data_IF_025822547195
#
_entry.id   IF_025822547195
#
_cell.length_a   1.000
_cell.length_b   1.000
_cell.length_c   1.000
_cell.angle_alpha   90.00
_cell.angle_beta   90.00
_cell.angle_gamma   90.00
#
_symmetry.space_group_name_H-M   'P 1'
#
loop_
_entity.id
_entity.type
_entity.pdbx_description
1 polymer ?
#
# COMPACT_ATOMS: atom_id res chain seq x y z
N UNK A 1 11.15 -2.75 54.63
CA UNK A 1 11.30 -3.52 53.13
C UNK A 1 11.42 -2.66 52.33
N UNK A 2 12.33 -3.05 51.45
CA UNK A 2 12.77 -2.10 50.00
C UNK A 2 11.94 -2.36 48.99
N UNK A 3 10.64 -1.17 48.95
CA UNK A 3 9.76 -1.47 47.84
C UNK A 3 10.20 -1.15 46.09
N UNK A 4 11.77 -1.11 45.87
CA UNK A 4 12.54 -0.79 44.35
C UNK A 4 13.04 -2.37 44.18
N UNK A 5 13.41 -3.56 45.39
CA UNK A 5 13.76 -4.57 44.80
C UNK A 5 12.41 -5.48 44.09
N UNK A 6 12.94 -5.75 42.96
CA UNK A 6 11.64 -6.41 41.83
C UNK A 6 11.58 -7.94 42.66
N UNK A 7 10.12 -8.40 42.63
CA UNK A 7 10.04 -9.80 43.21
C UNK A 7 9.60 -9.66 44.72
N UNK A 8 10.24 -8.88 45.71
CA UNK A 8 10.08 -8.72 46.90
C UNK A 8 9.19 -7.84 47.54
N UNK A 9 8.24 -7.07 46.51
CA UNK A 9 7.26 -6.06 46.73
C UNK A 9 5.66 -6.95 46.86
N UNK A 10 4.66 -6.90 47.22
CA UNK A 10 3.65 -7.10 46.98
C UNK A 10 2.85 -6.32 46.75
N UNK A 11 2.55 -6.05 45.04
CA UNK A 11 2.47 -5.25 44.17
C UNK A 11 -0.18 -5.06 44.35
N UNK A 12 -0.26 -6.14 45.50
CA UNK A 12 -1.48 -6.36 45.66
C UNK A 12 -1.81 -5.34 47.07
N UNK A 13 -0.56 -4.99 47.39
CA UNK A 13 -0.92 -3.96 48.91
C UNK A 13 -0.93 -2.73 48.71
N UNK A 14 -0.92 -2.47 47.09
CA UNK A 14 -1.25 -1.11 46.67
C UNK A 14 -2.79 -1.10 46.91
N UNK A 15 -3.34 0.13 47.05
CA UNK A 15 -4.42 1.13 47.24
C UNK A 15 -4.88 0.16 45.72
N UNK A 16 -6.61 -0.54 45.52
CA UNK A 16 -6.84 -0.12 44.11
C UNK A 16 -7.97 1.30 43.96
N UNK A 17 -7.67 1.76 44.71
CA UNK A 17 -8.90 2.96 44.71
C UNK A 17 -8.17 4.02 43.87
N UNK A 18 -6.91 3.70 43.95
CA UNK A 18 -5.82 4.62 43.57
C UNK A 18 -5.34 5.11 42.25
N UNK A 19 -5.86 6.48 41.60
CA UNK A 19 -5.50 6.71 40.42
C UNK A 19 -4.88 6.36 39.50
N UNK A 20 -3.37 6.10 40.13
CA UNK A 20 -1.98 6.12 39.83
C UNK A 20 -2.11 4.15 39.44
N UNK A 21 -2.61 3.58 40.43
CA UNK A 21 -2.74 1.79 39.79
C UNK A 21 -3.92 1.40 39.34
N UNK A 22 -4.78 2.43 39.32
CA UNK A 22 -5.94 2.13 37.83
C UNK A 22 -5.82 2.70 36.74
N UNK A 23 -5.00 3.58 36.44
CA UNK A 23 -4.22 3.86 34.81
C UNK A 23 -2.61 2.88 34.62
N UNK A 24 -2.18 2.59 35.93
CA UNK A 24 -0.92 1.10 35.30
C UNK A 24 -1.65 0.25 35.06
N UNK A 25 -3.03 -0.67 35.51
CA UNK A 25 -3.87 -1.82 35.14
C UNK A 25 -4.11 -1.66 33.78
N UNK A 26 -4.38 -0.31 33.59
CA UNK A 26 -4.99 0.18 32.05
C UNK A 26 -3.75 0.11 30.98
N UNK A 27 -2.90 0.60 31.45
CA UNK A 27 -1.85 0.47 30.48
C UNK A 27 -1.47 -0.90 30.33
N UNK A 28 -1.40 -2.15 30.92
CA UNK A 28 -0.89 -3.28 30.64
C UNK A 28 -1.87 -4.14 29.91
N UNK A 29 -2.83 -3.94 30.27
CA UNK A 29 -4.21 -4.18 29.49
C UNK A 29 -4.62 -3.76 28.29
N UNK A 30 -4.33 -2.49 27.80
CA UNK A 30 -4.13 -1.66 26.23
C UNK A 30 -2.98 -2.86 25.81
N UNK A 31 -1.89 -3.17 26.39
CA UNK A 31 -0.46 -3.80 25.59
C UNK A 31 -0.90 -4.73 25.26
N UNK A 32 -1.60 -5.73 26.24
CA UNK A 32 -1.87 -6.97 25.47
C UNK A 32 -3.53 -7.09 24.88
N UNK A 33 -4.19 -6.31 24.66
CA UNK A 33 -5.21 -6.29 23.63
C UNK A 33 -4.51 -5.85 22.20
N UNK A 34 -3.98 -4.91 22.30
CA UNK A 34 -3.17 -3.85 21.14
C UNK A 34 -2.53 -5.38 20.30
N UNK A 35 -1.47 -6.24 20.96
CA UNK A 35 -0.79 -7.08 20.74
C UNK A 35 -1.23 -8.14 19.87
N UNK A 36 -2.69 -8.24 20.97
CA UNK A 36 -3.81 -9.51 20.62
C UNK A 36 -4.64 -9.10 18.97
N UNK A 37 -4.78 -7.80 19.08
CA UNK A 37 -5.48 -6.96 17.75
C UNK A 37 -4.59 -7.02 16.41
N UNK A 38 -3.10 -6.63 16.77
CA UNK A 38 -1.90 -6.15 15.69
C UNK A 38 -1.65 -7.44 15.51
N UNK A 39 -1.73 -8.36 16.32
CA UNK A 39 -1.54 -10.20 15.70
C UNK A 39 -2.00 -10.59 14.98
N UNK A 40 -3.46 -10.22 15.40
CA UNK A 40 -5.01 -10.73 13.99
C UNK A 40 -5.02 -9.98 13.00
N UNK A 41 -4.31 -8.64 12.92
CA UNK A 41 -4.74 -7.98 12.13
C UNK A 41 -3.29 -8.44 10.63
N UNK A 42 -2.11 -9.05 11.46
CA UNK A 42 -1.35 -9.50 10.41
C UNK A 42 -1.45 -10.84 9.81
N UNK A 43 -2.11 -11.57 10.83
CA UNK A 43 -2.89 -13.05 10.25
C UNK A 43 -3.60 -12.56 9.46
N UNK A 44 -4.63 -11.66 8.91
CA UNK A 44 -6.21 -11.47 8.07
C UNK A 44 -5.15 -10.59 7.26
N UNK A 45 -4.29 -9.85 7.37
CA UNK A 45 -4.07 -9.18 6.43
C UNK A 45 -3.15 -10.40 5.02
N UNK A 46 -2.29 -10.89 5.77
CA UNK A 46 -1.68 -12.12 5.28
C UNK A 46 -2.61 -12.96 4.54
N UNK A 47 -3.19 -13.55 5.03
CA UNK A 47 -4.54 -14.55 4.31
C UNK A 47 -5.56 -14.01 3.36
N UNK A 48 -5.91 -12.74 4.08
CA UNK A 48 -6.92 -12.05 3.39
C UNK A 48 -6.72 -11.43 2.13
N UNK A 49 -5.25 -10.63 1.49
CA UNK A 49 -4.98 -9.63 0.92
C UNK A 49 -4.18 -10.49 -0.02
N UNK A 50 -3.60 -11.79 0.11
CA UNK A 50 -3.15 -13.41 -0.39
C UNK A 50 -3.86 -13.96 -1.53
N UNK A 51 -5.08 -14.44 -0.99
CA UNK A 51 -6.14 -14.91 -1.40
C UNK A 51 -6.68 -14.03 -2.40
N UNK A 52 -7.25 -13.04 -2.03
CA UNK A 52 -7.76 -11.69 -2.81
C UNK A 52 -7.33 -10.73 -3.74
N UNK A 53 -5.79 -10.52 -3.73
CA UNK A 53 -5.08 -9.60 -4.06
C UNK A 53 -3.38 -10.48 -4.77
N UNK A 54 -3.70 -11.71 -4.74
CA UNK A 54 -3.01 -12.46 -5.45
C UNK A 54 -2.07 -12.20 -7.08
N UNK A 55 -2.81 -11.60 -7.63
CA UNK A 55 -2.34 -10.55 -8.72
C UNK A 55 -1.71 -10.15 -8.61
N UNK A 56 -1.68 -8.92 -7.76
CA UNK A 56 -1.48 -7.72 -7.06
C UNK A 56 -0.12 -7.33 -6.22
N UNK A 57 0.33 -8.09 -5.88
CA UNK A 57 1.55 -8.32 -4.93
C UNK A 57 2.53 -8.84 -5.68
N UNK A 58 3.34 -7.58 -5.10
CA UNK A 58 4.93 -7.86 -5.37
C UNK A 58 6.03 -8.73 -4.30
N UNK A 59 6.96 -8.85 -4.56
CA UNK A 59 8.05 -10.36 -3.78
C UNK A 59 8.00 -9.12 -2.52
N UNK A 60 7.96 -8.00 -2.35
CA UNK A 60 8.40 -7.20 -0.97
C UNK A 60 6.85 -6.76 -0.24
N UNK A 61 5.53 -7.49 -0.63
CA UNK A 61 4.81 -7.25 -0.18
C UNK A 61 4.20 -7.36 1.55
N UNK A 62 4.79 -8.98 1.61
CA UNK A 62 5.00 -9.56 3.15
C UNK A 62 5.70 -8.48 3.96
N UNK A 63 6.78 -7.59 3.67
CA UNK A 63 7.71 -7.19 4.49
C UNK A 63 6.82 -5.54 4.36
N UNK A 64 6.47 -5.21 3.47
CA UNK A 64 5.52 -3.48 3.37
C UNK A 64 4.63 -4.20 4.44
N UNK A 65 3.63 -5.36 4.73
CA UNK A 65 2.38 -5.07 5.30
C UNK A 65 2.93 -5.77 6.34
N UNK A 66 3.97 -6.45 7.01
CA UNK A 66 4.38 -6.38 8.38
C UNK A 66 5.12 -5.14 8.62
N UNK A 67 5.82 -4.48 8.03
CA UNK A 67 6.52 -3.29 8.72
C UNK A 67 4.91 -1.86 8.48
N UNK A 68 4.67 -2.21 8.00
CA UNK A 68 3.09 -1.06 8.16
C UNK A 68 2.45 -1.42 8.97
N UNK A 69 1.88 -2.41 9.84
CA UNK A 69 1.38 -3.26 10.79
C UNK A 69 2.43 -2.65 12.54
N UNK A 70 3.29 -2.73 12.21
CA UNK A 70 4.01 -2.65 13.15
C UNK A 70 4.74 -1.13 13.70
N UNK A 71 4.54 -0.34 12.20
CA UNK A 71 4.53 1.45 12.27
C UNK A 71 3.47 1.95 12.93
N UNK A 72 2.43 1.42 12.80
CA UNK A 72 0.78 1.42 12.80
C UNK A 72 0.93 0.89 14.91
N UNK A 73 1.25 -0.42 15.28
CA UNK A 73 1.34 -0.58 15.91
C UNK A 73 2.05 0.00 17.45
N UNK A 74 3.59 0.48 17.09
CA UNK A 74 4.52 1.44 17.40
C UNK A 74 3.84 3.19 17.85
N UNK A 75 3.43 3.54 17.02
CA UNK A 75 2.59 4.84 16.81
C UNK A 75 1.26 4.61 17.69
N UNK A 76 0.31 3.61 17.55
CA UNK A 76 -0.81 3.81 18.94
C UNK A 76 -0.28 3.75 20.17
N UNK A 77 0.61 2.91 20.43
CA UNK A 77 1.19 2.43 21.65
C UNK A 77 2.24 3.98 22.35
N UNK A 78 2.77 5.11 21.40
CA UNK A 78 3.09 6.08 21.55
C UNK A 78 1.96 7.37 21.51
N UNK A 79 1.15 7.45 21.08
CA UNK A 79 0.13 8.19 21.32
C UNK A 79 -0.76 7.77 22.89
N UNK A 80 -0.79 6.49 23.06
CA UNK A 80 -1.63 6.25 24.27
C UNK A 80 -0.80 6.70 25.43
N UNK A 81 0.64 6.01 25.69
CA UNK A 81 1.37 7.07 26.40
C UNK A 81 2.22 8.23 26.78
N UNK A 82 1.06 9.18 25.22
CA UNK A 82 1.56 10.34 25.69
C UNK A 82 0.18 10.85 26.10
N UNK A 83 -1.49 10.17 25.74
CA UNK A 83 -1.77 10.68 27.09
C UNK A 83 -1.96 9.98 27.93
N UNK A 84 -1.27 9.04 28.50
CA UNK A 84 -1.10 8.48 30.01
C UNK A 84 -0.04 9.48 30.75
N UNK A 85 1.13 9.95 30.06
CA UNK A 85 2.11 10.94 30.91
C UNK A 85 1.17 12.39 30.48
N UNK A 86 0.31 13.05 30.15
CA UNK A 86 -0.64 13.92 30.03
C UNK A 86 -1.43 13.66 31.51
N UNK A 87 -2.24 12.56 31.45
CA UNK A 87 -2.85 12.00 32.78
C UNK A 87 -2.27 12.21 34.06
N UNK A 88 -1.02 11.90 34.26
CA UNK A 88 -0.05 11.70 35.21
C UNK A 88 0.46 12.97 35.61
N UNK A 89 0.41 14.20 34.62
CA UNK A 89 1.41 15.10 35.18
C UNK A 89 0.12 15.86 35.91
N UNK A 90 -1.30 15.90 36.12
CA UNK A 90 -2.61 15.79 36.85
C UNK A 90 -2.53 15.51 38.15
N UNK A 91 -1.73 14.72 38.03
CA UNK A 91 -1.96 13.59 40.08
C UNK A 91 -1.44 14.21 40.66
N UNK A 92 -1.62 13.47 41.83
CA UNK A 92 -0.88 14.08 43.16
C UNK A 92 0.57 12.88 43.28
N UNK A 93 1.64 13.56 43.66
CA UNK A 93 2.70 12.90 43.88
C UNK A 93 2.93 11.34 43.98
N UNK A 94 2.30 11.07 45.02
CA UNK A 94 1.77 9.91 45.73
C UNK A 94 1.24 8.59 44.15
N UNK A 95 0.14 9.16 43.96
CA UNK A 95 -0.37 8.59 42.64
C UNK A 95 0.57 8.01 41.51
N UNK A 96 1.34 9.35 41.47
CA UNK A 96 2.56 8.95 40.49
C UNK A 96 3.39 7.61 40.70
N UNK A 97 3.75 7.84 41.79
CA UNK A 97 4.74 7.18 42.86
C UNK A 97 3.93 5.78 42.63
N UNK A 98 2.97 5.17 43.00
CA UNK A 98 2.67 4.49 42.72
C UNK A 98 1.75 3.52 41.76
N UNK A 99 1.63 4.76 40.55
CA UNK A 99 1.47 4.19 38.96
C UNK A 99 3.25 3.60 38.76
N UNK A 100 4.02 3.99 39.17
CA UNK A 100 5.32 3.96 38.80
C UNK A 100 6.00 2.88 39.52
N UNK A 101 5.32 2.31 41.15
CA UNK A 101 5.82 1.05 41.42
C UNK A 101 5.02 0.22 40.58
N UNK A 102 3.45 0.22 40.32
CA UNK A 102 2.85 -1.02 39.97
C UNK A 102 3.45 -1.03 38.86
N UNK A 103 3.97 -0.31 37.90
CA UNK A 103 4.60 -1.11 36.51
C UNK A 103 6.16 -1.50 36.92
N UNK A 104 7.00 -1.15 37.27
CA UNK A 104 7.89 -1.43 37.60
C UNK A 104 7.86 -3.41 38.28
N UNK A 105 7.33 -3.55 38.95
CA UNK A 105 7.31 -5.17 38.86
C UNK A 105 6.45 -5.79 38.19
N UNK A 106 5.41 -5.13 37.50
CA UNK A 106 4.79 -5.78 36.90
C UNK A 106 4.50 -5.94 34.99
N UNK A 107 5.26 -4.80 34.61
CA UNK A 107 5.79 -4.87 32.85
C UNK A 107 7.00 -5.34 32.73
N UNK A 108 6.36 -5.90 31.75
CA UNK A 108 7.62 -6.84 31.26
C UNK A 108 8.97 -5.60 30.61
N UNK A 109 8.34 -4.84 30.15
CA UNK A 109 9.52 -3.38 29.88
C UNK A 109 10.64 -3.09 30.50
N UNK A 110 9.85 -3.38 31.95
CA UNK A 110 11.09 -2.82 33.46
C UNK A 110 12.23 -4.15 33.30
N UNK A 111 12.40 -5.30 32.47
CA UNK A 111 12.87 -6.10 32.67
C UNK A 111 14.85 -5.29 32.07
N UNK A 112 14.47 -4.37 30.88
CA UNK A 112 15.18 -3.74 30.10
C UNK A 112 15.91 -2.58 31.11
N UNK A 113 17.81 -2.57 31.49
CA UNK A 113 18.25 -2.03 31.87
C UNK A 113 17.65 -0.43 31.88
N UNK A 114 17.48 0.37 30.64
CA UNK A 114 17.13 1.78 30.47
C UNK A 114 16.04 1.97 30.63
N UNK A 115 15.12 1.56 30.68
CA UNK A 115 13.46 2.04 31.25
C UNK A 115 13.52 1.16 32.41
N UNK A 116 14.04 -0.11 33.51
CA UNK A 116 14.07 0.02 34.67
C UNK A 116 14.77 1.29 35.21
N UNK A 117 15.61 2.17 34.93
CA UNK A 117 16.29 3.65 35.39
C UNK A 117 15.33 4.20 35.78
N UNK A 118 14.86 4.66 34.39
CA UNK A 118 13.66 5.78 34.12
C UNK A 118 12.55 5.72 35.24
N UNK A 119 12.39 4.47 35.33
CA UNK A 119 10.96 4.30 36.27
C UNK A 119 11.48 4.51 37.87
N UNK A 120 13.13 4.05 38.14
CA UNK A 120 13.27 4.40 39.67
C UNK A 120 13.61 5.96 39.78
N UNK A 121 13.99 6.46 38.79
CA UNK A 121 14.25 8.07 38.54
C UNK A 121 12.42 8.09 38.79
N UNK A 122 11.92 8.04 38.18
CA UNK A 122 10.28 8.92 38.32
C UNK A 122 9.86 8.65 39.66
N UNK A 123 10.16 7.33 40.25
CA UNK A 123 9.76 7.27 41.46
C UNK A 123 10.68 7.93 42.35
N UNK A 124 11.75 8.25 42.49
CA UNK A 124 12.47 9.11 43.53
C UNK A 124 12.26 10.20 42.92
N UNK A 125 11.80 10.79 41.97
CA UNK A 125 10.80 12.11 41.79
C UNK A 125 9.68 12.47 42.14
N UNK A 126 8.87 11.58 42.19
CA UNK A 126 7.75 11.21 43.48
C UNK A 126 8.02 11.65 44.85
N UNK A 127 9.30 10.94 45.25
CA UNK A 127 9.34 10.50 46.58
C UNK A 127 10.11 11.75 47.58
N UNK A 128 10.32 13.05 46.28
CA UNK A 128 11.28 13.97 47.34
C UNK A 128 9.96 14.79 46.70
N UNK A 129 9.24 15.14 45.86
CA UNK A 129 8.33 15.63 45.57
C UNK A 129 7.01 15.49 46.77
N UNK A 130 7.09 14.49 47.95
CA UNK A 130 6.74 13.82 48.90
C UNK A 130 7.89 14.74 50.48
N UNK A 131 9.04 14.63 49.98
CA UNK A 131 9.86 15.32 50.53
C UNK A 131 10.21 13.85 51.47
N UNK A 132 10.38 12.52 50.66
CA UNK A 132 11.15 11.32 51.58
C UNK A 132 12.13 11.05 51.42
N UNK A 133 13.12 11.76 52.01
CA UNK A 133 14.74 11.94 51.74
C UNK A 133 15.21 9.71 51.56
N UNK A 134 14.71 9.12 52.32
CA UNK A 134 14.99 8.14 52.71
C UNK A 134 14.50 7.27 51.80
N UNK A 135 13.00 7.40 51.26
CA UNK A 135 12.62 6.36 49.76
C UNK A 135 13.40 6.86 48.81
N UNK A 136 13.86 8.12 48.35
CA UNK A 136 14.48 8.69 47.77
C UNK A 136 15.85 8.24 47.34
N UNK A 137 16.41 7.73 48.64
CA UNK A 137 18.25 7.38 48.60
C UNK A 137 17.66 5.82 47.96
N UNK A 138 16.81 4.83 48.75
CA UNK A 138 16.58 3.63 48.27
C UNK A 138 16.30 3.44 47.35
N UNK A 139 16.15 4.51 45.85
CA UNK A 139 15.64 4.44 44.93
C UNK A 139 16.57 4.28 44.19
N UNK A 140 17.49 5.52 44.39
CA UNK A 140 18.33 5.98 43.79
C UNK A 140 19.69 5.26 43.74
N UNK A 141 19.94 4.34 44.77
CA UNK A 141 20.91 3.36 44.82
C UNK A 141 21.25 1.95 43.87
N UNK A 142 19.84 1.86 43.35
CA UNK A 142 19.86 0.73 41.89
C UNK A 142 19.51 1.48 41.02
N UNK A 143 20.49 3.06 40.83
CA UNK A 143 20.73 3.62 39.19
C UNK A 143 22.04 3.97 39.42
N UNK A 144 22.71 2.73 38.23
CA UNK A 144 24.16 3.11 38.09
C UNK A 144 24.40 4.29 37.85
N UNK A 145 25.73 4.76 38.49
CA UNK A 145 25.97 6.04 37.68
C UNK A 145 26.80 6.32 36.15
N UNK A 146 26.26 5.30 35.81
CA UNK A 146 26.70 5.50 34.11
C UNK A 146 25.43 6.16 33.66
N UNK A 147 24.21 6.44 34.33
CA UNK A 147 23.20 6.73 33.69
C UNK A 147 22.71 8.00 34.49
N UNK A 148 23.20 9.20 32.91
CA UNK A 148 22.73 10.60 32.93
C UNK A 148 21.57 10.98 33.00
N UNK A 149 21.37 11.78 34.26
CA UNK A 149 20.01 12.43 33.79
C UNK A 149 19.78 14.06 34.90
N UNK A 150 19.41 15.20 34.22
CA UNK A 150 19.47 16.18 34.79
C UNK A 150 18.04 16.18 36.29
N UNK A 151 17.21 15.29 35.94
CA UNK A 151 16.48 15.85 37.22
C UNK A 151 16.82 14.27 38.24
N UNK A 152 17.31 13.52 37.80
CA UNK A 152 18.25 12.68 38.91
C UNK A 152 19.31 13.39 39.55
N UNK A 153 20.37 14.52 38.90
CA UNK A 153 20.89 14.87 39.44
C UNK A 153 20.17 15.64 40.65
N UNK A 154 19.64 16.85 40.43
CA UNK A 154 18.93 17.58 41.06
C UNK A 154 18.22 16.78 42.37
N UNK A 155 17.98 15.88 41.98
CA UNK A 155 17.31 14.57 42.82
C UNK A 155 18.61 14.34 44.11
N UNK A 156 19.72 13.83 43.41
CA UNK A 156 20.96 13.78 43.94
C UNK A 156 21.57 14.60 44.84
N UNK A 157 21.49 15.78 44.42
CA UNK A 157 21.84 17.05 45.19
C UNK A 157 20.95 17.13 46.59
N UNK A 158 19.57 17.60 46.14
CA UNK A 158 18.48 17.09 47.35
C UNK A 158 19.05 16.29 48.52
N UNK A 159 19.29 15.12 47.98
CA UNK A 159 19.18 14.44 49.09
C UNK A 159 20.38 14.32 50.18
N UNK A 160 21.00 15.47 49.29
CA UNK A 160 22.50 15.77 50.45
C UNK A 160 22.40 16.75 50.77
N UNK A 161 21.75 17.54 50.45
CA UNK A 161 21.33 18.80 50.74
C UNK A 161 20.84 18.54 52.24
N UNK A 162 21.12 20.09 53.23
CA UNK A 162 20.07 20.20 54.49
C UNK A 162 18.74 21.01 54.16
N UNK A 163 18.62 21.25 52.98
CA UNK A 163 17.40 21.58 52.63
C UNK A 163 16.15 20.49 53.17
N UNK A 164 15.10 21.30 53.26
CA UNK A 164 13.64 20.18 53.77
C UNK A 164 12.48 20.08 52.51
N UNK A 165 12.60 21.08 51.81
CA UNK A 165 11.68 21.35 50.62
C UNK A 165 12.32 21.00 49.21
N UNK A 166 11.41 20.65 48.65
CA UNK A 166 12.17 19.64 46.99
C UNK A 166 12.03 20.76 46.01
N UNK A 167 12.73 21.69 45.63
CA UNK A 167 12.62 22.74 44.31
C UNK A 167 12.18 21.87 43.02
N UNK A 168 10.92 22.02 42.69
CA UNK A 168 10.11 21.54 41.67
C UNK A 168 10.41 22.52 40.52
N UNK A 169 10.55 23.48 40.87
CA UNK A 169 10.81 24.69 39.57
C UNK A 169 11.79 24.29 38.48
N UNK A 170 12.71 23.64 39.61
CA UNK A 170 13.89 23.30 38.73
C UNK A 170 14.07 22.01 37.72
N UNK A 171 12.64 21.39 37.77
CA UNK A 171 12.66 19.96 37.43
C UNK A 171 12.32 20.17 35.29
N UNK A 172 13.20 19.48 34.72
CA UNK A 172 13.41 19.51 33.31
C UNK A 172 11.66 19.74 33.29
N UNK A 173 10.55 20.70 32.35
CA UNK A 173 9.16 21.14 32.06
C UNK A 173 9.40 19.52 31.13
N UNK A 174 8.27 18.98 31.35
CA UNK A 174 7.55 17.98 30.60
C UNK A 174 6.82 18.42 29.42
N UNK A 175 7.50 18.42 28.09
CA UNK A 175 6.77 18.68 26.97
C UNK A 175 5.78 17.17 26.62
N UNK A 176 4.61 16.94 26.02
CA UNK A 176 4.13 15.82 25.70
C UNK A 176 3.62 16.59 24.24
N UNK A 177 3.55 15.47 23.41
CA UNK A 177 3.05 15.62 21.68
C UNK A 177 1.37 15.45 22.03
N UNK A 178 0.73 16.03 21.13
CA UNK A 178 -0.46 15.93 21.07
C UNK A 178 -0.76 14.25 20.66
N UNK A 179 -1.34 13.51 21.41
CA UNK A 179 -1.89 12.26 20.34
C UNK A 179 -2.31 11.95 19.56
N UNK A 180 -2.91 13.16 19.13
CA UNK A 180 -3.99 13.00 17.76
C UNK A 180 -3.04 13.04 16.83
N UNK A 181 -2.20 14.05 16.97
CA UNK A 181 -1.21 14.46 15.90
C UNK A 181 -0.16 13.23 15.48
N UNK A 182 -0.35 12.33 16.74
CA UNK A 182 0.81 11.05 16.51
C UNK A 182 -0.03 10.42 15.76
N UNK A 183 -1.19 9.73 15.73
CA UNK A 183 -2.27 9.18 15.57
C UNK A 183 -2.22 9.43 14.16
N UNK A 184 -2.29 10.45 13.67
CA UNK A 184 -2.46 10.88 12.11
C UNK A 184 -1.30 10.85 11.69
N UNK A 185 -0.05 11.02 11.96
CA UNK A 185 1.32 10.71 11.64
C UNK A 185 1.63 9.30 11.13
N UNK A 186 0.99 8.62 12.08
CA UNK A 186 1.31 7.22 12.27
C UNK A 186 0.42 6.61 10.85
N UNK A 187 -0.85 6.95 11.15
CA UNK A 187 -1.63 6.31 9.99
C UNK A 187 -1.28 6.53 8.29
N UNK A 188 -0.42 7.91 7.88
CA UNK A 188 0.42 7.87 7.22
C UNK A 188 1.49 7.33 6.95
N UNK A 189 2.13 7.18 7.96
CA UNK A 189 3.25 6.60 7.70
C UNK A 189 3.37 4.95 7.66
N UNK A 190 2.21 4.47 8.24
CA UNK A 190 1.57 3.26 8.02
C UNK A 190 0.95 2.93 6.88
N UNK A 191 0.36 3.95 5.75
CA UNK A 191 -0.37 3.50 4.64
C UNK A 191 0.83 3.58 3.70
N UNK A 192 1.65 4.63 3.53
CA UNK A 192 3.15 5.18 2.36
C UNK A 192 4.08 3.75 2.92
N UNK A 193 4.53 2.90 4.25
CA UNK A 193 4.87 1.81 4.03
C UNK A 193 4.00 0.67 3.32
N UNK A 194 2.72 0.49 3.49
CA UNK A 194 1.92 -0.44 3.19
C UNK A 194 1.88 -0.46 1.66
N UNK A 195 1.74 0.92 0.85
CA UNK A 195 1.80 0.65 -0.67
C UNK A 195 2.99 0.62 -1.17
N UNK A 196 4.01 0.42 -0.87
CA UNK A 196 5.45 0.35 -1.75
C UNK A 196 5.40 -1.52 -1.76
N UNK A 197 4.69 -2.13 -1.33
CA UNK A 197 4.05 -3.51 -1.43
C UNK A 197 3.09 -4.30 -2.56
N UNK A 198 2.67 -2.52 -2.82
CA UNK A 198 1.66 -2.98 -4.14
C UNK A 198 2.26 -2.59 -5.49
N UNK A 199 1.65 -3.69 -6.03
CA UNK A 199 2.07 -3.19 -8.21
C UNK A 199 1.52 -1.89 -8.45
N UNK A 200 2.16 -1.40 -8.61
CA UNK A 200 1.76 0.63 -9.32
C UNK A 200 1.31 0.40 -10.44
N UNK A 201 1.60 -0.51 -11.48
CA UNK A 201 1.19 -0.61 -12.60
C UNK A 201 -0.20 -1.44 -12.97
N UNK A 202 -0.27 -2.18 -12.12
CA UNK A 202 -2.02 -2.20 -11.72
C UNK A 202 -2.39 -1.28 -10.96
N UNK A 203 -2.21 -0.16 -10.00
CA UNK A 203 -2.97 0.38 -9.28
C UNK A 203 -2.93 2.08 -10.11
N UNK A 204 -2.40 1.86 -11.04
CA UNK A 204 -2.20 3.57 -11.89
C UNK A 204 -3.00 2.82 -13.08
N UNK A 205 -3.10 1.71 -13.46
CA UNK A 205 -4.14 1.18 -14.72
C UNK A 205 -5.81 1.88 -14.85
N UNK A 206 -5.91 2.60 -15.12
CA UNK A 206 -7.49 3.72 -15.03
C UNK A 206 -7.42 5.34 -15.40
N UNK A 207 -8.34 5.92 -15.29
CA UNK A 207 -8.74 6.99 -15.33
C UNK A 207 -7.75 8.02 -14.81
N UNK A 208 -7.59 9.49 -15.38
CA UNK A 208 -6.42 10.39 -14.95
C UNK A 208 -6.65 10.39 -13.29
N UNK A 209 -8.21 10.49 -12.72
CA UNK A 209 -7.85 10.53 -11.33
C UNK A 209 -7.34 9.38 -10.38
N UNK A 210 -7.63 8.22 -10.84
CA UNK A 210 -7.39 6.73 -10.46
C UNK A 210 -5.24 7.29 -10.42
N UNK A 211 -5.03 7.58 -11.35
CA UNK A 211 -3.47 7.73 -11.33
C UNK A 211 -2.70 8.90 -10.72
N UNK A 212 -3.56 9.74 -11.04
CA UNK A 212 -3.34 11.04 -9.52
C UNK A 212 -2.87 10.70 -7.95
N UNK A 213 -4.19 9.71 -7.60
CA UNK A 213 -4.02 9.28 -6.42
C UNK A 213 -3.19 8.30 -6.05
N UNK A 214 -2.87 7.21 -7.15
CA UNK A 214 -1.35 6.33 -7.32
C UNK A 214 -0.31 7.18 -6.64
N UNK A 215 -0.23 8.44 -7.86
CA UNK A 215 1.12 9.21 -7.44
C UNK A 215 1.22 10.01 -6.44
N UNK A 216 0.00 9.98 -5.79
CA UNK A 216 0.13 10.68 -4.15
C UNK A 216 0.03 10.08 -3.06
N UNK A 217 -0.15 8.33 -3.59
CA UNK A 217 0.19 7.87 -2.30
C UNK A 217 1.99 7.33 -2.32
N UNK A 218 2.05 7.07 -3.94
CA UNK A 218 3.40 6.78 -4.14
C UNK A 218 4.79 8.23 -3.14
N UNK A 219 4.07 9.33 -3.34
CA UNK A 219 4.95 10.63 -2.67
C UNK A 219 4.75 10.19 -1.14
N UNK A 220 3.49 9.32 -0.62
CA UNK A 220 3.45 9.42 0.77
C UNK A 220 4.24 7.99 1.25
N UNK A 221 4.47 7.31 0.49
CA UNK A 221 5.78 6.57 0.58
C UNK A 221 6.42 6.55 0.62
N UNK A 222 7.25 7.33 -0.71
CA UNK A 222 8.61 7.86 -0.57
C UNK A 222 8.88 8.89 0.80
N UNK A 223 8.15 9.62 1.07
CA UNK A 223 7.64 10.19 2.48
C UNK A 223 8.20 9.38 4.02
N UNK A 224 7.29 8.70 3.62
CA UNK A 224 7.42 7.92 4.71
C UNK A 224 8.85 6.57 5.03
N UNK A 225 8.79 6.13 4.32
CA UNK A 225 10.60 5.52 4.42
C UNK A 225 11.44 6.49 4.40
N UNK A 226 11.48 7.63 3.98
CA UNK A 226 12.17 8.78 3.68
C UNK A 226 12.59 8.92 5.47
N UNK A 227 11.32 9.23 6.14
CA UNK A 227 11.26 9.43 7.48
C UNK A 227 11.84 8.45 8.18
N UNK A 228 11.63 7.35 8.17
CA UNK A 228 11.75 5.53 9.18
C UNK A 228 13.03 6.02 8.65
N UNK A 229 13.62 5.83 7.69
CA UNK A 229 15.10 5.72 7.40
C UNK A 229 16.20 6.78 8.09
N UNK A 230 15.59 7.91 7.72
CA UNK A 230 16.13 9.00 8.48
C UNK A 230 16.62 8.83 10.33
N UNK A 231 15.18 8.70 10.90
CA UNK A 231 14.96 8.32 12.00
C UNK A 231 16.20 6.85 12.68
N UNK A 232 15.56 5.99 12.07
CA UNK A 232 17.08 4.82 12.20
C UNK A 232 17.95 5.15 12.32
N UNK A 233 18.66 5.60 11.08
CA UNK A 233 20.16 6.00 10.91
C UNK A 233 20.58 7.11 11.82
N UNK A 234 19.73 8.07 12.34
CA UNK A 234 19.96 9.19 12.64
C UNK A 234 19.64 8.53 14.40
N UNK A 235 19.31 7.47 15.11
CA UNK A 235 19.39 7.18 16.18
C UNK A 235 20.73 6.19 16.05
N UNK A 236 21.29 5.58 15.33
CA UNK A 236 22.31 4.67 15.05
C UNK A 236 23.61 5.22 15.17
N UNK A 237 23.39 6.48 14.43
CA UNK A 237 24.77 7.67 14.86
C UNK A 237 24.84 8.20 16.38
N UNK A 238 23.77 8.49 16.71
CA UNK A 238 23.88 9.02 17.98
C UNK A 238 24.28 7.89 19.57
N UNK A 239 23.62 6.34 19.24
CA UNK A 239 24.43 5.38 19.78
C UNK A 239 25.80 5.00 19.35
N UNK A 240 26.52 5.07 18.09
CA UNK A 240 27.70 5.16 17.77
C UNK A 240 28.20 6.35 18.92
N UNK A 241 28.11 7.65 18.52
CA UNK A 241 28.69 8.89 19.32
C UNK A 241 28.40 8.92 20.94
N UNK A 242 27.57 8.26 21.49
CA UNK A 242 26.95 8.12 22.73
C UNK A 242 26.58 8.92 23.46
N UNK A 243 25.64 10.23 22.43
CA UNK A 243 25.09 11.28 22.05
C UNK A 243 23.77 11.24 21.88
N UNK A 244 22.67 12.49 22.06
CA UNK A 244 21.77 12.62 21.76
C UNK A 244 21.08 12.93 20.26
N UNK A 245 20.47 12.46 19.93
CA UNK A 245 19.98 12.35 18.48
C UNK A 245 20.03 14.09 18.10
N UNK A 246 20.87 14.14 16.89
CA UNK A 246 21.04 15.81 15.92
C UNK A 246 19.90 15.82 15.19
N UNK A 247 19.08 16.28 15.63
CA UNK A 247 18.10 17.57 14.35
C UNK A 247 18.83 17.80 12.87
N UNK A 248 20.08 17.87 13.11
CA UNK A 248 20.92 18.41 11.75
C UNK A 248 20.99 17.64 11.36
N UNK A 249 21.32 16.47 11.60
CA UNK A 249 22.03 14.92 11.30
C UNK A 249 20.60 14.26 10.41
N UNK A 250 19.21 13.99 11.35
CA UNK A 250 18.21 13.49 11.23
C UNK A 250 17.59 14.23 9.67
N UNK A 251 17.42 15.82 9.94
CA UNK A 251 16.97 16.29 8.62
C UNK A 251 17.73 16.21 7.30
N UNK A 252 19.38 16.58 7.41
CA UNK A 252 20.31 16.19 6.11
C UNK A 252 19.87 14.63 5.51
N UNK A 253 19.86 13.62 6.86
CA UNK A 253 19.63 12.09 5.89
C UNK A 253 18.20 12.02 5.35
N UNK A 254 17.10 12.71 6.20
CA UNK A 254 15.71 12.72 5.52
C UNK A 254 16.07 13.75 4.21
N UNK A 255 16.47 14.78 3.92
CA UNK A 255 16.59 15.19 2.55
C UNK A 255 17.09 14.05 1.40
N UNK A 256 18.49 13.27 2.37
CA UNK A 256 18.98 12.51 1.16
C UNK A 256 18.12 11.50 0.95
N UNK A 257 17.43 11.11 1.90
CA UNK A 257 16.60 9.33 1.55
C UNK A 257 15.52 10.03 0.82
N UNK A 258 15.20 11.02 0.62
CA UNK A 258 13.64 11.73 -0.22
C UNK A 258 14.10 12.02 -1.70
N UNK A 259 15.08 12.72 -1.84
CA UNK A 259 15.69 13.00 -3.22
C UNK A 259 15.81 11.63 -3.77
N UNK A 260 16.36 10.47 -2.84
CA UNK A 260 17.10 8.99 -3.28
C UNK A 260 16.12 8.86 -3.88
N UNK A 261 14.86 8.43 -3.08
CA UNK A 261 12.91 7.93 -3.45
C UNK A 261 12.87 8.48 -4.38
N UNK A 262 12.84 9.93 -4.41
CA UNK A 262 12.02 10.89 -5.54
C UNK A 262 12.76 10.33 -6.90
N UNK A 263 14.68 9.99 -6.86
CA UNK A 263 15.13 9.58 -8.27
C UNK A 263 14.06 7.98 -8.77
N UNK A 264 14.58 7.15 -7.67
CA UNK A 264 14.45 5.52 -7.99
C UNK A 264 12.80 5.51 -8.40
N UNK A 265 11.90 6.17 -7.92
CA UNK A 265 10.88 6.27 -8.62
C UNK A 265 10.38 7.24 -9.33
N UNK A 266 11.33 7.87 -10.30
CA UNK A 266 10.94 9.26 -10.83
C UNK A 266 10.33 8.75 -12.38
N UNK A 267 10.67 7.42 -12.91
CA UNK A 267 9.95 6.57 -13.65
C UNK A 267 8.03 7.33 -13.31
N UNK A 268 7.95 5.93 -12.14
CA UNK A 268 6.56 6.06 -11.91
C UNK A 268 5.79 6.83 -11.59
N UNK A 269 6.63 8.16 -10.86
CA UNK A 269 5.76 9.44 -10.27
C UNK A 269 5.51 10.29 -11.79
N UNK A 270 6.30 10.04 -12.33
CA UNK A 270 6.59 10.93 -13.95
C UNK A 270 5.08 10.12 -14.82
N UNK A 271 4.92 8.79 -14.99
CA UNK A 271 3.81 8.23 -15.48
C UNK A 271 2.51 8.26 -14.61
N UNK A 272 2.32 8.81 -13.32
CA UNK A 272 1.38 8.98 -12.30
C UNK A 272 0.62 10.59 -12.91
N UNK A 273 2.17 11.59 -12.99
CA UNK A 273 1.26 12.94 -12.71
C UNK A 273 1.90 14.03 -14.07
N UNK A 274 2.76 13.25 -15.00
CA UNK A 274 2.41 13.84 -16.45
C UNK A 274 1.36 13.24 -16.80
N UNK A 275 0.20 13.94 -17.88
CA UNK A 275 -0.62 13.71 -18.80
C UNK A 275 -0.10 13.06 -20.14
N UNK A 276 0.25 12.12 -19.77
CA UNK A 276 -0.24 10.74 -20.69
C UNK A 276 -1.12 10.98 -21.58
N UNK A 277 -0.61 12.28 -22.73
CA UNK A 277 -1.37 12.29 -23.50
C UNK A 277 -0.66 10.91 -24.52
N UNK A 278 -2.03 10.19 -24.49
CA UNK A 278 -1.49 8.81 -24.55
C UNK A 278 -0.40 8.25 -25.34
N UNK A 279 0.42 7.47 -25.05
CA UNK A 279 1.50 6.70 -25.56
C UNK A 279 0.80 6.30 -27.59
N UNK A 280 0.13 6.96 -27.53
CA UNK A 280 -0.36 7.48 -28.75
C UNK A 280 -0.73 8.61 -29.41
N UNK A 281 0.46 9.32 -29.17
CA UNK A 281 0.38 10.90 -29.21
C UNK A 281 1.40 10.91 -30.08
N UNK A 282 1.91 10.54 -31.40
CA UNK A 282 2.39 11.85 -32.74
C UNK A 282 4.12 11.55 -32.24
N UNK A 283 4.92 10.58 -31.73
CA UNK A 283 6.18 10.76 -31.32
C UNK A 283 7.01 9.41 -31.46
N UNK A 284 6.24 8.30 -31.74
CA UNK A 284 6.77 7.29 -32.15
C UNK A 284 6.70 7.26 -33.72
N UNK A 285 5.94 7.98 -34.57
CA UNK A 285 6.07 7.94 -35.62
C UNK A 285 7.53 8.33 -36.58
N UNK A 286 8.32 9.20 -35.59
CA UNK A 286 9.36 9.92 -35.81
C UNK A 286 10.89 8.72 -36.18
N UNK A 287 10.42 7.59 -35.35
CA UNK A 287 11.63 6.74 -35.35
C UNK A 287 11.74 5.38 -36.38
N UNK A 288 10.40 5.44 -37.26
CA UNK A 288 10.48 4.91 -38.27
C UNK A 288 10.25 4.94 -39.71
N UNK A 289 11.29 6.15 -39.94
CA UNK A 289 11.74 6.84 -40.98
C UNK A 289 13.10 6.58 -41.44
N UNK A 290 13.62 5.36 -41.56
CA UNK A 290 14.90 5.20 -42.11
C UNK A 290 14.93 4.26 -42.53
N UNK A 291 14.06 3.41 -43.23
CA UNK A 291 15.08 2.37 -44.56
C UNK A 291 14.21 2.77 -45.67
N UNK A 292 14.60 3.61 -46.79
CA UNK A 292 14.41 3.51 -47.94
C UNK A 292 13.53 3.11 -48.56
N UNK A 293 12.60 4.07 -49.09
CA UNK A 293 13.06 3.77 -50.73
C UNK A 293 12.17 5.16 -51.41
N UNK A 294 13.18 5.60 -52.31
CA UNK A 294 13.28 6.86 -53.32
C UNK A 294 11.62 6.66 -53.97
N UNK A 295 11.73 7.70 -54.62
CA UNK A 295 11.17 7.87 -55.59
C UNK A 295 10.20 7.73 -56.50
N UNK A 296 8.77 8.32 -56.07
CA UNK A 296 7.67 8.59 -57.42
C UNK A 296 7.05 9.56 -57.54
N UNK A 297 7.34 10.76 -57.38
CA UNK A 297 6.19 11.53 -57.74
C UNK A 297 4.34 11.18 -58.72
N UNK A 298 3.55 11.50 -58.58
CA UNK A 298 2.59 12.44 -59.09
C UNK A 298 1.59 12.74 -57.86
N UNK A 299 1.57 13.68 -57.87
CA UNK A 299 0.15 15.10 -58.13
C UNK A 299 -1.11 14.54 -57.87
N UNK A 300 -1.97 15.49 -56.23
CA UNK A 300 -2.91 16.40 -56.36
C UNK A 300 -4.08 15.82 -57.27
N UNK A 301 -5.16 15.23 -56.22
CA UNK A 301 -6.30 15.46 -57.67
C UNK A 301 -7.48 15.31 -56.57
N UNK A 302 -8.26 16.54 -56.34
CA UNK A 302 -9.34 16.84 -56.03
C UNK A 302 -10.35 15.95 -56.03
N UNK A 303 -11.62 15.76 -55.32
CA UNK A 303 -12.65 15.51 -55.16
C UNK A 303 -13.70 15.51 -56.69
N UNK A 304 -14.04 14.03 -56.99
CA UNK A 304 -14.84 14.01 -58.26
C UNK A 304 -15.60 12.77 -58.11
N UNK A 305 -17.28 13.51 -57.51
CA UNK A 305 -18.35 12.61 -57.44
C UNK A 305 -18.72 11.66 -58.63
N UNK A 306 -19.37 10.43 -58.63
CA UNK A 306 -20.25 9.04 -59.02
C UNK A 306 -19.17 8.12 -59.80
N UNK A 307 -19.85 6.74 -58.80
CA UNK A 307 -20.70 5.76 -59.40
C UNK A 307 -20.88 5.21 -58.22
N UNK A 308 -22.27 5.15 -58.01
CA UNK A 308 -23.26 4.04 -57.07
C UNK A 308 -22.49 2.97 -56.89
N UNK A 309 -22.38 2.48 -55.31
CA UNK A 309 -22.74 1.04 -54.85
C UNK A 309 -23.51 1.90 -53.45
N UNK A 310 -25.06 1.89 -53.68
CA UNK A 310 -26.00 1.62 -52.69
C UNK A 310 -25.59 1.06 -51.51
N UNK A 311 -24.90 1.35 -50.34
CA UNK A 311 -25.05 1.23 -49.27
C UNK A 311 -25.07 2.08 -48.27
N UNK A 312 -26.63 1.02 -47.46
CA UNK A 312 -27.67 1.68 -46.63
C UNK A 312 -27.09 2.53 -45.87
N UNK A 313 -26.96 4.09 -45.62
CA UNK A 313 -26.34 4.42 -44.43
C UNK A 313 -26.95 4.72 -43.74
N UNK A 314 -27.30 3.80 -42.59
CA UNK A 314 -27.88 3.64 -41.57
C UNK A 314 -27.63 3.18 -40.35
N UNK A 315 -26.21 2.81 -40.28
CA UNK A 315 -25.80 2.77 -38.90
C UNK A 315 -24.46 3.21 -38.82
N UNK A 316 -23.99 4.10 -37.48
CA UNK A 316 -22.60 4.53 -37.16
C UNK A 316 -22.00 3.21 -37.17
N UNK A 317 -21.35 3.18 -37.61
CA UNK A 317 -19.96 1.98 -37.06
C UNK A 317 -20.02 1.62 -35.33
N UNK A 318 -20.41 0.74 -34.94
CA UNK A 318 -20.20 -0.41 -33.58
C UNK A 318 -19.23 0.12 -32.94
N UNK A 319 -18.99 0.85 -31.53
CA UNK A 319 -17.69 0.46 -31.16
C UNK A 319 -16.93 -0.83 -31.16
N UNK A 320 -15.39 -0.34 -31.01
CA UNK A 320 -14.53 -1.56 -30.43
C UNK A 320 -15.22 -1.99 -29.58
N UNK A 321 -15.20 -1.64 -28.46
CA UNK A 321 -15.45 -2.27 -27.34
C UNK A 321 -16.94 -3.48 -27.62
N UNK A 322 -17.25 -2.97 -28.01
CA UNK A 322 -19.27 -3.68 -28.15
C UNK A 322 -19.37 -4.77 -29.13
N UNK A 323 -17.74 -4.26 -30.26
CA UNK A 323 -18.13 -5.59 -31.07
C UNK A 323 -16.88 -6.69 -30.07
N UNK A 324 -16.08 -6.55 -29.50
CA UNK A 324 -15.44 -6.96 -28.46
C UNK A 324 -16.25 -8.19 -27.32
N UNK A 325 -17.38 -7.38 -26.76
CA UNK A 325 -18.32 -7.57 -25.54
C UNK A 325 -19.29 -9.15 -26.42
N UNK A 326 -19.47 -8.43 -27.53
CA UNK A 326 -20.24 -9.57 -28.58
C UNK A 326 -19.55 -10.67 -28.96
N UNK A 327 -17.84 -10.42 -29.77
CA UNK A 327 -17.38 -11.99 -29.58
C UNK A 327 -16.97 -12.45 -28.10
N UNK A 328 -16.72 -12.32 -26.72
CA UNK A 328 -16.95 -12.88 -25.75
C UNK A 328 -18.08 -13.83 -25.58
N UNK A 329 -19.30 -13.11 -26.17
CA UNK A 329 -20.57 -13.96 -25.65
C UNK A 329 -20.35 -15.20 -26.66
N UNK A 330 -19.90 -15.26 -27.65
CA UNK A 330 -20.06 -15.93 -29.05
C UNK A 330 -19.13 -16.69 -28.42
N UNK A 331 -17.64 -16.83 -27.85
CA UNK A 331 -16.86 -17.61 -27.33
C UNK A 331 -17.32 -18.64 -26.27
N UNK A 332 -18.64 -18.12 -25.31
CA UNK A 332 -19.22 -18.74 -23.99
C UNK A 332 -20.00 -19.78 -25.11
N UNK A 333 -20.71 -19.38 -26.68
CA UNK A 333 -22.00 -20.40 -27.01
C UNK A 333 -21.01 -21.29 -28.23
N UNK A 334 -19.90 -21.04 -28.33
CA UNK A 334 -19.09 -22.26 -29.40
C UNK A 334 -18.76 -23.01 -28.05
N UNK A 335 -18.18 -23.00 -26.52
CA UNK A 335 -17.64 -24.04 -25.66
C UNK A 335 -18.66 -24.71 -25.43
N UNK A 336 -20.43 -24.05 -25.44
CA UNK A 336 -21.20 -24.58 -24.60
C UNK A 336 -21.67 -25.84 -25.75
N UNK A 337 -21.40 -25.35 -27.20
CA UNK A 337 -22.48 -26.19 -28.00
C UNK A 337 -21.31 -26.86 -29.11
N UNK A 338 -19.52 -27.26 -28.01
CA UNK A 338 -18.62 -28.45 -28.63
C UNK A 338 -18.34 -27.79 -29.76
N UNK A 339 -18.30 -26.63 -30.31
CA UNK A 339 -17.62 -26.07 -31.58
C UNK A 339 -16.35 -26.05 -31.22
N UNK A 340 -15.49 -25.65 -29.90
CA UNK A 340 -14.26 -25.22 -29.66
C UNK A 340 -14.31 -25.96 -28.72
N UNK A 341 -12.89 -26.41 -27.80
CA UNK A 341 -12.37 -27.67 -26.66
C UNK A 341 -12.79 -26.53 -25.42
N UNK A 342 -13.09 -27.04 -24.28
CA UNK A 342 -12.86 -26.28 -22.80
C UNK A 342 -11.76 -26.53 -22.18
N UNK A 343 -10.76 -26.53 -23.03
CA UNK A 343 -9.61 -26.44 -22.38
C UNK A 343 -8.68 -24.98 -22.21
N UNK A 344 -9.31 -24.28 -23.44
CA UNK A 344 -8.24 -23.06 -23.08
C UNK A 344 -8.85 -21.42 -22.13
N UNK A 345 -8.01 -20.85 -21.32
CA UNK A 345 -8.78 -20.13 -20.52
C UNK A 345 -9.01 -18.51 -21.47
N UNK A 346 -9.87 -18.05 -21.70
CA UNK A 346 -10.30 -16.85 -22.08
C UNK A 346 -9.89 -16.49 -23.86
N UNK A 347 -10.71 -15.58 -24.56
CA UNK A 347 -11.06 -15.20 -25.58
C UNK A 347 -8.93 -14.31 -25.46
N UNK A 348 -8.37 -14.09 -26.66
CA UNK A 348 -7.58 -12.97 -26.42
C UNK A 348 -8.36 -12.15 -27.55
N UNK A 349 -8.43 -11.05 -26.71
CA UNK A 349 -8.04 -10.07 -28.08
C UNK A 349 -7.01 -8.96 -28.53
N UNK A 350 -7.54 -8.85 -29.66
CA UNK A 350 -6.49 -8.35 -30.13
C UNK A 350 -7.01 -6.81 -32.21
N UNK A 351 -5.94 -6.94 -32.80
CA UNK A 351 -6.54 -6.21 -34.30
C UNK A 351 -5.63 -6.50 -35.19
N UNK A 352 -6.65 -6.37 -36.31
CA UNK A 352 -6.18 -7.24 -38.04
C UNK A 352 -5.02 -5.97 -38.07
N UNK A 353 -4.06 -6.36 -39.24
CA UNK A 353 -3.13 -5.12 -39.88
C UNK A 353 -3.95 -4.02 -40.59
N UNK A 354 -5.55 -4.19 -40.80
CA UNK A 354 -6.40 -3.06 -41.25
C UNK A 354 -6.91 -2.12 -40.21
N UNK A 355 -6.61 -2.86 -38.68
CA UNK A 355 -7.55 -2.00 -37.41
C UNK A 355 -8.31 -2.57 -36.93
N UNK A 356 -8.82 -3.27 -37.34
CA UNK A 356 -10.56 -4.16 -37.10
C UNK A 356 -10.06 -5.18 -36.07
N UNK A 357 -11.31 -5.15 -35.04
CA UNK A 357 -11.12 -6.04 -33.87
C UNK A 357 -11.67 -7.73 -34.44
N UNK A 358 -9.91 -8.53 -33.50
CA UNK A 358 -9.80 -9.67 -33.75
C UNK A 358 -9.65 -10.55 -32.27
N UNK A 359 -11.05 -11.53 -32.08
CA UNK A 359 -11.23 -12.30 -30.87
C UNK A 359 -10.26 -13.79 -31.26
N UNK A 360 -9.14 -14.22 -30.61
CA UNK A 360 -8.94 -15.85 -31.06
C UNK A 360 -9.51 -16.83 -30.19
N UNK A 361 -9.71 -17.77 -29.88
CA UNK A 361 -11.48 -18.19 -29.39
C UNK A 361 -10.42 -19.23 -28.89
N UNK A 362 -9.65 -20.10 -29.53
CA UNK A 362 -8.61 -21.50 -29.83
C UNK A 362 -7.97 -21.55 -30.66
N UNK A 363 -6.78 -22.93 -30.00
CA UNK A 363 -6.05 -22.71 -30.53
C UNK A 363 -5.28 -24.58 -30.57
N UNK A 364 -4.94 -24.90 -31.21
CA UNK A 364 -4.24 -26.35 -31.69
C UNK A 364 -3.24 -26.62 -32.03
N UNK A 365 -2.63 -27.82 -32.16
CA UNK A 365 -1.52 -27.81 -33.19
C UNK A 365 -1.30 -27.69 -34.67
N UNK A 366 -2.42 -27.47 -34.92
CA UNK A 366 -2.69 -27.20 -36.82
C UNK A 366 -2.89 -25.63 -36.63
N UNK A 367 -3.93 -24.91 -35.89
CA UNK A 367 -4.53 -24.56 -36.08
C UNK A 367 -4.72 -22.92 -35.03
N UNK A 368 -5.26 -22.07 -35.26
CA UNK A 368 -5.21 -20.47 -34.25
C UNK A 368 -7.02 -20.43 -34.86
N UNK A 369 -7.82 -20.43 -34.12
CA UNK A 369 -9.00 -20.22 -34.53
C UNK A 369 -9.81 -18.34 -34.20
N UNK A 370 -9.98 -17.85 -35.02
CA UNK A 370 -10.30 -16.33 -34.83
C UNK A 370 -11.58 -15.99 -34.88
N UNK A 371 -12.06 -15.38 -34.47
CA UNK A 371 -13.37 -14.36 -34.93
C UNK A 371 -13.35 -12.82 -35.52
N UNK A 372 -13.92 -12.64 -36.71
CA UNK A 372 -13.39 -11.48 -37.40
C UNK A 372 -15.22 -11.16 -36.93
N UNK A 373 -15.01 -9.45 -37.14
CA UNK A 373 -16.54 -8.82 -37.37
C UNK A 373 -16.72 -8.58 -38.75
N UNK A 374 -18.12 -9.32 -39.39
CA UNK A 374 -18.38 -8.67 -40.92
C UNK A 374 -19.43 -7.83 -41.24
N UNK A 375 -19.72 -7.32 -40.20
CA UNK A 375 -20.75 -5.85 -40.20
C UNK A 375 -21.96 -6.47 -39.52
N UNK A 376 -23.13 -5.22 -40.00
CA UNK A 376 -23.58 -5.28 -39.74
C UNK A 376 -25.31 -6.19 -40.27
N UNK A 377 -26.35 -6.63 -40.00
CA UNK A 377 -26.98 -7.32 -40.31
C UNK A 377 -28.27 -7.80 -39.51
N UNK A 378 -29.64 -8.34 -41.00
CA UNK A 378 -30.65 -8.37 -39.78
C UNK A 378 -31.10 -10.07 -39.79
N UNK A 379 -31.51 -10.16 -39.10
CA UNK A 379 -32.07 -11.65 -38.59
C UNK A 379 -33.32 -11.64 -39.61
N UNK A 380 -34.34 -13.05 -39.88
CA UNK A 380 -35.20 -13.08 -40.11
C UNK A 380 -36.23 -12.37 -39.54
N UNK A 381 -36.23 -12.08 -38.30
CA UNK A 381 -37.00 -11.23 -38.03
C UNK A 381 -37.34 -10.19 -37.66
N UNK A 382 -36.06 -9.43 -38.29
CA UNK A 382 -35.96 -8.12 -38.76
C UNK A 382 -34.97 -6.84 -37.80
N UNK A 383 -34.87 -7.84 -36.77
CA UNK A 383 -33.97 -7.21 -35.12
C UNK A 383 -32.35 -7.22 -35.64
N UNK A 384 -31.52 -6.03 -35.52
CA UNK A 384 -30.24 -5.98 -35.69
C UNK A 384 -29.03 -6.86 -35.05
N UNK A 385 -28.57 -7.57 -35.89
CA UNK A 385 -27.67 -8.31 -35.44
C UNK A 385 -26.16 -8.14 -36.06
N UNK A 386 -24.87 -8.30 -35.10
CA UNK A 386 -23.78 -7.92 -36.05
C UNK A 386 -23.42 -9.31 -36.38
N UNK A 387 -22.96 -9.71 -37.43
CA UNK A 387 -22.77 -10.82 -37.88
C UNK A 387 -20.88 -11.37 -37.26
N UNK A 388 -20.50 -12.43 -36.86
CA UNK A 388 -19.12 -12.34 -36.59
C UNK A 388 -18.89 -13.79 -37.77
N UNK A 389 -17.63 -14.12 -38.09
CA UNK A 389 -16.94 -15.22 -38.48
C UNK A 389 -15.91 -15.71 -37.93
N UNK A 390 -16.00 -17.24 -37.61
CA UNK A 390 -15.13 -18.06 -36.92
C UNK A 390 -13.93 -18.44 -38.21
N UNK A 391 -12.83 -18.59 -38.36
CA UNK A 391 -11.75 -18.87 -39.20
C UNK A 391 -11.23 -19.83 -38.58
N UNK A 392 -10.41 -20.68 -38.89
CA UNK A 392 -9.29 -21.39 -38.52
C UNK A 392 -7.74 -21.30 -39.45
N UNK A 393 -7.02 -20.93 -39.12
CA UNK A 393 -5.78 -20.41 -39.95
C UNK A 393 -4.64 -20.91 -39.55
N UNK A 394 -4.07 -21.37 -40.42
CA UNK A 394 -3.00 -22.41 -40.28
C UNK A 394 -1.56 -21.95 -39.61
N UNK A 395 -1.35 -22.45 -38.61
CA UNK A 395 0.11 -22.58 -38.30
C UNK A 395 1.11 -22.83 -38.94
N UNK A 396 2.58 -22.06 -38.63
CA UNK A 396 3.46 -22.61 -39.27
C UNK A 396 4.75 -23.62 -38.19
N UNK A 397 5.72 -24.31 -38.42
CA UNK A 397 6.51 -24.87 -37.72
C UNK A 397 6.81 -24.20 -36.16
N UNK A 398 6.90 -23.39 -36.17
CA UNK A 398 7.13 -22.39 -35.10
C UNK A 398 5.73 -21.86 -34.10
N UNK A 399 4.77 -22.19 -34.78
CA UNK A 399 3.54 -22.04 -33.80
C UNK A 399 3.55 -20.67 -34.17
N UNK A 400 3.40 -19.76 -35.48
CA UNK A 400 3.06 -18.68 -35.71
C UNK A 400 1.73 -18.95 -36.96
N UNK A 401 0.73 -17.87 -36.55
CA UNK A 401 -0.79 -18.18 -37.54
C UNK A 401 0.23 -17.45 -39.27
N UNK A 402 -0.44 -18.30 -40.25
CA UNK A 402 -0.08 -17.83 -41.57
C UNK A 402 -1.22 -16.72 -42.03
N UNK A 403 -1.97 -16.42 -40.99
CA UNK A 403 -2.86 -15.28 -41.49
C UNK A 403 -4.21 -15.47 -42.02
N UNK A 404 -5.32 -14.54 -42.39
CA UNK A 404 -6.51 -15.24 -42.34
C UNK A 404 -6.45 -15.89 -44.36
N UNK A 405 -5.50 -14.85 -44.81
CA UNK A 405 -5.15 -15.61 -46.25
C UNK A 405 -5.30 -16.90 -46.40
N UNK A 406 -5.02 -17.71 -45.73
CA UNK A 406 -4.80 -19.34 -45.81
C UNK A 406 -6.03 -19.74 -44.89
N UNK A 407 -6.93 -19.03 -44.26
CA UNK A 407 -8.13 -19.75 -43.19
C UNK A 407 -9.00 -20.75 -43.98
N UNK A 408 -9.15 -21.42 -42.92
CA UNK A 408 -10.61 -22.06 -43.51
C UNK A 408 -11.19 -21.45 -42.79
N UNK A 409 -12.98 -21.40 -43.32
CA UNK A 409 -13.84 -20.60 -43.09
C UNK A 409 -14.48 -21.95 -42.02
N UNK A 410 -15.10 -21.58 -40.88
CA UNK A 410 -15.74 -22.44 -39.65
C UNK A 410 -17.25 -22.17 -39.80
N UNK A 411 -18.04 -20.88 -39.68
CA UNK A 411 -18.70 -20.81 -39.09
C UNK A 411 -18.94 -19.32 -39.34
N UNK A 412 -20.33 -18.52 -39.71
CA UNK A 412 -21.41 -16.90 -39.62
C UNK A 412 -21.87 -17.59 -38.32
N UNK A 413 -21.97 -16.33 -37.27
CA UNK A 413 -22.78 -16.48 -36.55
C UNK A 413 -23.66 -14.95 -36.17
N UNK A 414 -24.84 -14.65 -36.64
CA UNK A 414 -25.63 -13.52 -35.82
C UNK A 414 -25.74 -13.32 -34.65
N UNK A 415 -25.01 -12.49 -33.62
CA UNK A 415 -25.23 -12.12 -32.45
C UNK A 415 -26.17 -11.03 -32.56
N UNK A 416 -27.53 -10.80 -32.11
CA UNK A 416 -28.46 -9.58 -31.83
C UNK A 416 -28.32 -9.05 -30.87
N UNK A 417 -27.96 -7.31 -30.97
CA UNK A 417 -27.21 -6.28 -30.59
C UNK A 417 -27.80 -6.02 -28.90
N UNK A 418 -29.58 -6.29 -29.33
CA UNK A 418 -29.90 -6.20 -27.86
C UNK A 418 -30.61 -7.40 -27.01
N UNK A 419 -30.48 -8.20 -27.61
CA UNK A 419 -31.14 -9.49 -26.55
C UNK A 419 -29.69 -10.71 -26.72
N UNK A 420 -28.76 -10.47 -27.15
CA UNK A 420 -27.32 -10.69 -27.39
C UNK A 420 -27.69 -12.63 -27.51
N UNK A 421 -28.41 -12.93 -28.32
CA UNK A 421 -29.58 -14.42 -28.80
C UNK A 421 -28.09 -14.22 -30.10
N UNK A 422 -27.81 -15.93 -30.15
CA UNK A 422 -27.09 -16.35 -31.37
C UNK A 422 -27.11 -16.94 -32.30
N UNK A 423 -27.63 -16.70 -33.03
CA UNK A 423 -27.74 -17.81 -34.83
C UNK A 423 -26.56 -17.90 -35.49
N UNK A 424 -26.95 -19.57 -35.40
CA UNK A 424 -25.58 -20.27 -35.88
C UNK A 424 -26.38 -20.08 -37.79
N UNK A 425 -25.36 -19.81 -38.53
CA UNK A 425 -26.31 -19.64 -40.19
C UNK A 425 -25.63 -20.49 -41.16
N UNK A 426 -25.17 -21.66 -39.67
CA UNK A 426 -24.91 -23.29 -40.66
C UNK A 426 -24.44 -23.00 -42.09
N UNK A 427 -23.42 -21.77 -42.12
CA UNK A 427 -22.43 -21.51 -43.93
C UNK A 427 -20.73 -21.86 -43.27
N UNK A 428 -20.37 -22.59 -44.26
CA UNK A 428 -18.98 -22.48 -44.08
C UNK A 428 -18.27 -22.58 -45.00
N UNK A 429 -18.79 -21.80 -45.99
CA UNK A 429 -18.40 -20.92 -46.76
C UNK A 429 -18.86 -19.39 -47.37
N UNK A 430 -17.90 -18.30 -47.77
CA UNK A 430 -18.39 -17.10 -48.20
C UNK A 430 -19.51 -16.92 -49.17
#
# INVERSE_FOLDING_TARGET
MNCYIQGEFDVTSLDEENAGVKIAKRVLLVHKISLLYFGLLLFLGYYYLKDYLGLYIDGTFNIALFASILTLYAGLLSAYANMTKKKLLSLEPKDVHDYGLYLFHKHVFCKLPGNKYNFLRSMAVADARMGDKDKCRMAVDFIPASFKNDDLELVKEWINSEEQDFDESKLAKQKTANPFAIIIVTLLLSYGVFFLGMDLNYLSCGRYFQRFLTGLSLLDSILSVSLIYAFGFSLLVAIIKKGKQSKKVFTILFLIFFLLGCFIFKSDLVCCFERYDSRWSDSDEELIDSYDYDDYSSDDYDYSSDDSYSIDASSEPYDDIDIMNLMIILEGYLKNNGIIEDYYTNLLISYTAKGNVRGTVYRDEDYEYNLYDNGLKKDENGNNCLEIVLEAEPLDENGYSLGQAEASLKGFYLVNIETYEIIDEHKTHW
#
